data_IF_194974037451
#
_entry.id   IF_194974037451
#
_cell.length_a   1.000
_cell.length_b   1.000
_cell.length_c   1.000
_cell.angle_alpha   90.00
_cell.angle_beta   90.00
_cell.angle_gamma   90.00
#
_symmetry.space_group_name_H-M   'P 1'
#
loop_
_entity.id
_entity.type
_entity.pdbx_description
1 polymer ?
#
# COMPACT_ATOMS: atom_id res chain seq x y z
N UNK A 1 -15.24 13.97 5.40
CA UNK A 1 -14.49 14.25 4.62
C UNK A 1 -13.01 14.19 5.00
N UNK A 2 -12.04 13.11 5.10
CA UNK A 2 -10.55 13.27 5.54
C UNK A 2 -9.64 14.69 4.60
N UNK A 3 -9.27 15.60 5.56
CA UNK A 3 -8.11 16.65 4.78
C UNK A 3 -6.64 16.05 5.00
N UNK A 4 -6.01 16.61 4.16
CA UNK A 4 -4.71 15.97 4.03
C UNK A 4 -3.53 17.56 3.51
N UNK A 5 -2.69 17.47 4.33
CA UNK A 5 -1.64 18.81 4.51
C UNK A 5 -0.30 18.28 3.53
N UNK A 6 0.58 18.89 2.66
CA UNK A 6 1.63 18.42 2.10
C UNK A 6 2.37 19.50 2.37
N UNK A 7 3.44 19.33 3.28
CA UNK A 7 4.34 20.26 3.74
C UNK A 7 5.45 20.17 3.03
N UNK A 8 6.50 21.73 2.58
CA UNK A 8 7.39 21.43 2.26
C UNK A 8 8.28 22.75 2.70
N UNK A 9 9.48 23.33 2.36
CA UNK A 9 10.35 24.43 2.66
C UNK A 9 9.10 25.81 2.03
N UNK A 10 9.72 25.44 0.59
CA UNK A 10 8.76 26.84 0.02
C UNK A 10 7.56 26.75 -0.37
N UNK A 11 6.83 25.71 -0.77
CA UNK A 11 5.19 25.62 -1.22
C UNK A 11 5.66 26.04 -2.31
N UNK A 12 6.34 25.71 -3.31
CA UNK A 12 7.16 26.39 -4.97
C UNK A 12 6.69 24.74 -5.73
N UNK A 13 7.14 23.82 -5.17
CA UNK A 13 7.61 22.96 -6.35
C UNK A 13 6.64 21.41 -5.88
N UNK A 14 7.33 20.89 -5.18
CA UNK A 14 7.08 19.19 -4.30
C UNK A 14 5.52 19.00 -3.67
N UNK A 15 5.12 20.14 -2.81
CA UNK A 15 3.88 20.37 -2.10
C UNK A 15 2.75 20.26 -3.21
N UNK A 16 3.57 21.35 -4.39
CA UNK A 16 2.01 21.77 -5.35
C UNK A 16 1.71 20.76 -6.08
N UNK A 17 2.77 19.99 -6.31
CA UNK A 17 2.88 18.38 -7.33
C UNK A 17 2.14 17.46 -6.58
N UNK A 18 2.94 17.15 -5.24
CA UNK A 18 1.46 16.45 -4.80
C UNK A 18 0.25 16.71 -4.46
N UNK A 19 -0.09 17.85 -4.47
CA UNK A 19 -1.50 18.40 -3.91
C UNK A 19 -1.91 18.12 -5.33
N UNK A 20 -1.69 18.84 -6.58
CA UNK A 20 -2.22 18.51 -7.41
C UNK A 20 -2.90 17.06 -8.28
N UNK A 21 -1.18 16.01 -7.63
CA UNK A 21 -1.33 14.78 -7.92
C UNK A 21 -2.45 14.34 -7.28
N UNK A 22 -2.57 14.23 -5.71
CA UNK A 22 -3.23 13.59 -5.07
C UNK A 22 -5.03 13.97 -5.27
N UNK A 23 -5.47 15.27 -5.79
CA UNK A 23 -6.93 15.66 -6.21
C UNK A 23 -7.27 14.92 -7.45
N UNK A 24 -6.62 14.81 -8.53
CA UNK A 24 -6.62 13.79 -9.60
C UNK A 24 -6.46 12.81 -9.13
N UNK A 25 -6.10 11.96 -8.32
CA UNK A 25 -6.08 10.26 -7.92
C UNK A 25 -6.96 10.12 -6.84
N UNK A 26 -7.39 11.07 -6.45
CA UNK A 26 -8.17 10.53 -5.49
C UNK A 26 -9.41 11.22 -5.48
N UNK A 27 -9.87 12.14 -6.31
CA UNK A 27 -10.87 13.37 -6.69
C UNK A 27 -11.73 13.74 -5.13
N UNK A 28 -12.76 13.40 -5.49
CA UNK A 28 -13.61 14.41 -4.19
C UNK A 28 -13.77 13.45 -2.86
N UNK A 29 -13.03 12.45 -2.37
CA UNK A 29 -12.73 11.68 -1.44
C UNK A 29 -12.08 12.53 -0.32
N UNK A 30 -11.59 13.36 -0.57
CA UNK A 30 -10.46 13.92 0.52
C UNK A 30 -10.39 15.79 0.18
N UNK A 31 -9.90 16.68 1.13
CA UNK A 31 -9.59 17.62 1.08
C UNK A 31 -8.42 17.96 0.97
N UNK A 32 -7.31 18.19 -0.24
CA UNK A 32 -6.25 18.02 -0.09
C UNK A 32 -5.85 20.09 -0.12
N UNK A 33 -4.91 20.45 1.05
CA UNK A 33 -3.82 21.20 1.10
C UNK A 33 -2.21 21.16 0.81
N UNK A 34 -1.92 22.16 0.16
CA UNK A 34 -0.41 22.67 0.88
C UNK A 34 0.34 23.74 1.07
N UNK A 35 1.18 23.54 2.05
CA UNK A 35 1.82 24.99 2.71
C UNK A 35 3.17 24.74 2.58
N UNK A 36 4.16 25.67 3.00
CA UNK A 36 5.58 25.32 3.62
C UNK A 36 6.14 26.77 4.36
N UNK A 37 7.03 26.84 4.72
CA UNK A 37 7.64 27.33 5.76
C UNK A 37 7.97 28.71 5.47
N UNK A 38 8.55 28.99 4.37
CA UNK A 38 9.04 30.13 3.93
C UNK A 38 8.50 30.24 2.40
N UNK A 39 7.22 30.55 2.25
CA UNK A 39 6.68 30.06 0.60
C UNK A 39 7.43 31.82 -0.37
N UNK A 40 7.59 30.76 -1.24
CA UNK A 40 8.62 31.76 -2.75
C UNK A 40 7.47 31.90 -3.80
N UNK A 41 6.19 31.45 -3.71
CA UNK A 41 5.45 31.24 -5.17
C UNK A 41 5.85 29.67 -5.46
N UNK A 42 4.69 29.61 -6.33
CA UNK A 42 4.52 28.19 -7.26
C UNK A 42 5.26 28.15 -8.52
N UNK A 43 6.12 27.89 -8.71
CA UNK A 43 7.58 27.03 -9.82
C UNK A 43 6.54 27.05 -11.30
N UNK A 44 6.81 28.32 -11.82
CA UNK A 44 6.00 27.69 -13.22
C UNK A 44 6.54 26.63 -14.02
N UNK A 45 7.27 26.01 -13.65
CA UNK A 45 7.65 24.30 -14.61
C UNK A 45 6.56 23.30 -13.88
N UNK A 46 5.88 23.72 -12.76
CA UNK A 46 4.79 22.87 -12.48
C UNK A 46 3.61 22.92 -13.13
N UNK A 47 3.18 24.03 -13.42
CA UNK A 47 2.67 24.36 -14.41
C UNK A 47 1.97 23.53 -16.17
N UNK A 48 3.75 23.64 -16.29
CA UNK A 48 3.84 22.55 -17.99
C UNK A 48 3.68 21.86 -17.52
N UNK A 49 4.54 20.44 -16.26
CA UNK A 49 4.68 19.18 -15.82
C UNK A 49 3.41 18.83 -15.78
N UNK A 50 2.01 19.60 -14.93
CA UNK A 50 0.86 19.15 -14.51
C UNK A 50 0.03 18.82 -15.90
N UNK A 51 0.49 20.13 -17.04
CA UNK A 51 -0.47 20.42 -18.66
C UNK A 51 -0.30 19.16 -18.92
N UNK A 52 1.39 18.57 -18.90
CA UNK A 52 1.65 17.32 -19.83
C UNK A 52 0.83 15.97 -19.79
N UNK A 53 0.43 16.06 -18.47
CA UNK A 53 0.04 14.77 -17.51
C UNK A 53 -1.89 14.69 -17.62
N UNK A 54 -2.08 16.04 -17.86
CA UNK A 54 -3.86 16.61 -18.08
C UNK A 54 -4.13 16.81 -16.24
N UNK A 55 -3.40 17.11 -15.95
CA UNK A 55 -4.10 17.03 -14.33
C UNK A 55 -3.68 18.58 -14.07
N UNK A 56 -5.37 18.94 -13.09
CA UNK A 56 -5.73 20.53 -12.89
C UNK A 56 -4.51 20.79 -12.43
N UNK A 57 -4.33 22.16 -12.64
CA UNK A 57 -3.78 23.34 -11.89
C UNK A 57 -4.51 23.96 -11.06
N UNK A 58 -5.77 23.97 -10.76
CA UNK A 58 -6.37 25.09 -10.99
C UNK A 58 -6.30 25.06 -8.89
N UNK A 59 -6.49 26.51 -8.92
CA UNK A 59 -6.43 27.31 -7.29
C UNK A 59 -4.83 26.29 -6.76
N UNK A 60 -3.86 26.64 -7.19
CA UNK A 60 -2.46 25.83 -6.77
C UNK A 60 -2.21 27.63 -6.47
N UNK A 61 -1.77 27.70 -4.94
CA UNK A 61 -1.62 29.43 -4.51
C UNK A 61 -0.29 28.46 -3.86
N UNK A 62 0.88 29.46 -3.33
CA UNK A 62 2.03 29.82 -2.63
C UNK A 62 1.55 29.85 -1.11
N UNK A 63 0.92 28.95 -0.47
CA UNK A 63 0.73 29.56 0.96
C UNK A 63 1.66 29.26 2.25
N UNK A 64 1.32 30.09 3.54
CA UNK A 64 2.67 29.88 5.02
C UNK A 64 1.55 28.51 5.47
N UNK A 65 2.78 27.76 5.98
CA UNK A 65 2.21 26.99 6.93
C UNK A 65 1.49 27.23 8.18
N UNK A 66 2.00 28.72 9.01
CA UNK A 66 1.75 29.33 9.84
C UNK A 66 0.08 29.90 9.47
N UNK A 67 -0.24 30.06 8.60
CA UNK A 67 -1.60 30.84 8.24
C UNK A 67 -3.04 29.59 8.28
N UNK A 68 -2.18 28.13 8.52
CA UNK A 68 -3.12 26.79 8.93
C UNK A 68 -2.85 26.50 9.86
N UNK A 69 -2.21 27.41 10.96
CA UNK A 69 -2.77 26.86 12.52
C UNK A 69 -3.46 26.66 13.18
N UNK A 70 -3.78 25.89 13.70
CA UNK A 70 -5.00 25.38 14.32
C UNK A 70 -5.82 24.95 13.94
N UNK A 71 -5.99 24.53 12.28
CA UNK A 71 -6.51 23.94 11.89
C UNK A 71 -6.10 22.30 11.41
N UNK A 72 -7.37 21.40 12.09
CA UNK A 72 -7.27 19.75 12.30
C UNK A 72 -7.21 19.20 10.63
N UNK A 73 -6.40 18.83 10.54
CA UNK A 73 -6.08 17.55 9.38
C UNK A 73 -5.74 16.07 9.89
N UNK A 74 -6.89 15.39 8.93
CA UNK A 74 -6.26 13.89 9.57
C UNK A 74 -4.76 13.20 8.52
N UNK A 75 -3.97 13.67 8.16
CA UNK A 75 -3.37 13.35 7.87
C UNK A 75 -2.19 14.44 7.36
N UNK A 76 -1.02 14.92 8.21
CA UNK A 76 -0.11 15.88 7.49
C UNK A 76 0.86 14.68 6.63
N UNK A 77 1.78 15.45 5.74
CA UNK A 77 2.71 14.95 5.05
C UNK A 77 3.77 15.83 4.65
N UNK A 78 5.07 15.24 5.28
CA UNK A 78 6.22 16.32 4.76
C UNK A 78 7.25 15.47 3.80
N UNK A 79 7.80 16.84 2.88
CA UNK A 79 8.10 16.10 1.47
C UNK A 79 9.39 16.79 1.83
N UNK A 80 9.96 17.05 2.49
CA UNK A 80 11.97 17.35 2.75
C UNK A 80 12.03 17.58 4.20
N UNK A 81 13.34 17.27 5.10
CA UNK A 81 13.98 17.06 5.83
C UNK A 81 13.87 17.84 6.81
N UNK A 82 13.68 19.02 5.74
CA UNK A 82 13.57 20.73 7.09
C UNK A 82 12.08 21.04 7.18
N UNK A 83 11.46 20.42 6.49
CA UNK A 83 9.68 20.67 6.97
C UNK A 83 9.28 19.78 7.77
N UNK A 84 10.02 18.63 8.37
CA UNK A 84 9.85 17.46 9.29
C UNK A 84 9.87 17.86 10.72
N UNK A 85 10.74 18.90 11.24
CA UNK A 85 11.36 19.69 12.29
C UNK A 85 10.08 20.35 12.85
N UNK A 86 9.12 20.83 11.61
CA UNK A 86 7.75 21.53 11.94
C UNK A 86 6.91 21.17 11.76
N UNK A 87 6.55 19.83 12.34
CA UNK A 87 5.65 18.77 12.30
C UNK A 87 4.81 19.33 13.60
N UNK A 88 5.57 19.78 14.94
CA UNK A 88 5.17 20.39 15.75
C UNK A 88 3.98 21.54 15.91
N UNK A 89 3.78 22.15 14.41
CA UNK A 89 2.73 22.92 14.40
C UNK A 89 1.08 21.96 14.55
N UNK A 90 1.34 20.75 14.04
CA UNK A 90 0.20 19.82 13.73
C UNK A 90 0.12 18.76 14.21
N UNK A 91 0.68 18.51 15.67
CA UNK A 91 0.88 18.02 16.38
C UNK A 91 -0.41 17.15 16.82
N UNK A 92 -1.27 17.97 16.50
CA UNK A 92 -2.95 17.53 16.75
C UNK A 92 -3.81 16.17 15.57
N UNK A 93 -2.52 16.63 14.63
CA UNK A 93 -3.36 15.52 13.28
C UNK A 93 -3.75 13.98 14.07
N UNK A 94 -3.94 13.18 13.31
CA UNK A 94 -4.44 11.86 13.61
C UNK A 94 -2.98 11.07 13.38
N UNK A 95 -2.60 11.68 12.05
CA UNK A 95 -1.08 10.93 11.22
C UNK A 95 -0.28 11.81 10.75
N UNK A 96 1.24 11.38 11.17
CA UNK A 96 2.18 12.46 10.25
C UNK A 96 3.01 11.43 9.68
N UNK A 97 3.51 11.67 8.59
CA UNK A 97 4.16 10.90 7.31
C UNK A 97 5.34 12.00 7.20
N UNK A 98 6.10 10.98 6.44
CA UNK A 98 7.70 11.91 5.85
C UNK A 98 7.84 11.25 4.40
N UNK A 99 7.94 11.88 3.42
CA UNK A 99 8.28 11.33 1.87
C UNK A 99 9.36 11.91 1.54
N UNK A 100 10.46 11.16 2.33
CA UNK A 100 11.33 12.22 1.05
C UNK A 100 11.52 12.63 -0.32
N UNK A 101 11.23 13.48 -1.02
CA UNK A 101 11.50 13.71 -2.40
C UNK A 101 12.97 14.65 -2.40
N UNK A 102 13.75 14.91 -3.46
CA UNK A 102 14.71 15.52 -3.95
C UNK A 102 13.77 17.01 -4.25
N UNK A 103 14.63 18.03 -3.99
CA UNK A 103 14.22 19.53 -4.69
C UNK A 103 14.46 19.69 -6.23
N UNK A 104 13.28 19.45 -7.00
CA UNK A 104 13.43 19.43 -8.61
C UNK A 104 13.90 20.74 -9.15
N UNK A 105 13.69 22.22 -8.34
CA UNK A 105 14.12 23.34 -8.45
C UNK A 105 15.66 23.50 -8.84
N UNK A 106 16.87 23.02 -8.44
CA UNK A 106 18.31 23.29 -8.52
C UNK A 106 18.69 22.80 -10.28
N UNK A 107 17.76 22.03 -11.05
CA UNK A 107 18.04 21.37 -11.95
C UNK A 107 17.39 22.12 -12.94
N UNK A 108 18.31 22.57 -14.33
CA UNK A 108 17.88 23.11 -15.22
C UNK A 108 16.54 22.53 -15.85
N UNK A 109 15.37 22.64 -16.75
CA UNK A 109 14.49 21.79 -17.73
C UNK A 109 13.21 21.54 -16.67
N UNK A 110 13.04 20.94 -17.00
CA UNK A 110 11.33 20.52 -16.30
C UNK A 110 11.74 18.92 -16.05
N UNK A 111 12.70 17.57 -16.73
CA UNK A 111 13.03 16.54 -16.38
C UNK A 111 12.74 16.23 -14.67
N UNK A 112 13.71 16.94 -13.94
CA UNK A 112 13.57 16.62 -12.57
C UNK A 112 12.21 16.95 -12.11
N UNK A 113 11.12 17.62 -12.59
CA UNK A 113 10.02 17.61 -12.00
C UNK A 113 8.88 16.80 -12.53
N UNK A 114 9.20 16.35 -13.87
CA UNK A 114 8.22 15.02 -14.18
C UNK A 114 8.96 13.57 -13.39
N UNK A 115 10.13 13.63 -12.82
CA UNK A 115 10.60 12.27 -12.01
C UNK A 115 9.80 12.58 -10.56
N UNK A 116 9.68 13.56 -10.01
CA UNK A 116 9.60 14.62 -8.71
C UNK A 116 7.82 13.72 -9.02
N UNK A 117 6.68 14.49 -10.01
CA UNK A 117 5.50 14.12 -10.13
C UNK A 117 5.27 12.17 -9.93
N UNK A 118 6.15 11.88 -10.93
CA UNK A 118 6.15 10.17 -11.56
C UNK A 118 6.01 9.67 -9.63
N UNK A 119 7.18 10.34 -9.23
CA UNK A 119 7.61 9.27 -7.97
C UNK A 119 6.22 9.71 -6.41
N UNK A 120 5.81 11.21 -6.45
CA UNK A 120 4.65 11.09 -5.90
C UNK A 120 3.24 10.75 -6.43
N UNK A 121 2.81 10.52 -7.64
CA UNK A 121 1.67 9.89 -7.86
C UNK A 121 1.78 8.02 -7.36
N UNK A 122 3.25 7.66 -7.69
CA UNK A 122 3.33 6.22 -6.86
C UNK A 122 3.57 6.24 -5.50
N UNK A 123 3.83 7.46 -4.72
CA UNK A 123 3.49 7.17 -3.33
C UNK A 123 2.09 7.41 -2.87
N UNK A 124 1.60 8.32 -3.56
CA UNK A 124 -0.20 8.37 -3.54
C UNK A 124 -1.16 7.26 -3.91
N UNK A 125 -0.34 6.84 -4.77
CA UNK A 125 -0.89 4.92 -5.44
C UNK A 125 -1.29 4.78 -4.16
N UNK A 126 0.03 4.23 -3.88
CA UNK A 126 0.03 3.58 -2.50
C UNK A 126 -0.63 3.99 -1.54
N UNK A 127 -0.47 5.21 -1.20
CA UNK A 127 -1.22 5.91 0.10
C UNK A 127 -2.61 4.91 0.24
N UNK A 128 -3.48 5.50 -1.57
CA UNK A 128 -4.97 5.67 -1.58
C UNK A 128 -5.12 4.15 -1.45
N UNK A 129 -4.24 3.39 -1.69
CA UNK A 129 -4.72 1.80 -2.17
C UNK A 129 -4.70 1.20 -0.25
N UNK A 130 -3.86 1.87 0.39
CA UNK A 130 -3.73 1.04 1.59
C UNK A 130 -4.98 1.78 2.96
N UNK A 131 -5.14 3.63 2.54
CA UNK A 131 -5.85 4.11 3.20
C UNK A 131 -7.40 3.98 3.03
N UNK A 132 -7.88 4.19 1.22
CA UNK A 132 -9.18 4.53 0.61
C UNK A 132 -10.65 4.10 1.02
N UNK A 133 -10.37 2.93 1.90
CA UNK A 133 -12.02 2.45 2.58
C UNK A 133 -11.42 1.56 4.08
N UNK A 134 -12.25 2.18 5.25
CA UNK A 134 -12.51 1.65 6.28
C UNK A 134 -12.18 0.00 6.41
N UNK A 135 -11.22 -0.34 6.46
CA UNK A 135 -10.84 -2.18 6.97
C UNK A 135 -11.08 -2.25 8.30
N UNK A 136 -12.20 -2.60 8.73
CA UNK A 136 -12.25 -3.21 10.34
C UNK A 136 -11.27 -4.61 10.49
N UNK A 137 -9.92 -4.15 10.29
CA UNK A 137 -9.09 -5.33 10.44
C UNK A 137 -9.62 -6.23 11.69
N UNK A 138 -9.81 -7.26 11.40
CA UNK A 138 -9.95 -8.48 12.96
C UNK A 138 -8.61 -8.40 12.69
N UNK A 139 -7.59 -8.34 12.18
CA UNK A 139 -6.11 -8.47 12.97
C UNK A 139 -5.35 -7.77 13.32
N UNK A 140 -4.44 -7.14 14.41
CA UNK A 140 -3.53 -6.01 14.16
C UNK A 140 -1.94 -6.58 13.71
N UNK A 141 -1.24 -5.80 13.44
CA UNK A 141 0.19 -5.66 12.72
C UNK A 141 0.72 -6.50 13.47
N UNK A 142 1.20 -6.49 14.53
CA UNK A 142 2.07 -7.47 15.25
C UNK A 142 1.45 -8.82 15.83
N UNK A 143 0.44 -9.18 15.81
CA UNK A 143 -0.18 -10.35 15.67
C UNK A 143 -0.06 -10.65 14.17
N UNK A 144 -0.42 -9.96 12.81
CA UNK A 144 0.50 -10.62 12.03
C UNK A 144 1.19 -11.51 11.62
N UNK A 145 2.36 -10.35 12.18
CA UNK A 145 3.56 -10.58 11.75
C UNK A 145 4.07 -11.83 12.58
N UNK A 146 3.75 -12.06 13.97
CA UNK A 146 3.82 -13.35 14.62
C UNK A 146 3.49 -14.78 13.99
N UNK A 147 2.17 -14.24 13.49
CA UNK A 147 1.58 -15.55 12.57
C UNK A 147 2.71 -15.67 11.30
N UNK A 148 2.63 -14.65 10.53
CA UNK A 148 3.96 -14.66 9.01
C UNK A 148 5.34 -15.15 9.57
N UNK A 149 5.79 -14.94 10.85
CA UNK A 149 7.09 -15.29 11.15
C UNK A 149 7.79 -16.62 10.69
N UNK A 150 7.14 -17.97 10.49
CA UNK A 150 7.56 -18.61 10.47
C UNK A 150 7.63 -19.43 9.12
N UNK A 151 8.82 -20.45 8.89
CA UNK A 151 9.24 -20.82 7.50
C UNK A 151 8.00 -21.12 7.14
N UNK A 152 7.36 -22.30 7.32
CA UNK A 152 6.81 -22.94 6.94
C UNK A 152 5.12 -22.72 6.52
N UNK A 153 4.78 -21.48 7.25
CA UNK A 153 3.26 -20.77 7.12
C UNK A 153 3.38 -19.84 6.10
N UNK A 154 4.81 -19.56 5.78
CA UNK A 154 5.52 -18.57 4.69
C UNK A 154 5.05 -19.06 3.35
N UNK A 155 5.53 -20.45 3.17
CA UNK A 155 5.76 -21.49 2.32
C UNK A 155 3.83 -21.49 1.80
N UNK A 156 3.67 -21.88 2.85
CA UNK A 156 1.98 -22.09 2.82
C UNK A 156 0.86 -21.03 1.93
N UNK A 157 1.51 -19.66 2.64
CA UNK A 157 0.75 -18.51 2.26
C UNK A 157 1.66 -18.43 0.34
N UNK A 158 2.17 -18.39 0.53
CA UNK A 158 2.87 -18.17 -1.08
C UNK A 158 2.49 -19.58 -1.89
N UNK A 159 2.01 -20.57 -2.10
CA UNK A 159 1.40 -21.41 -2.94
C UNK A 159 -0.19 -21.20 -2.61
N UNK A 160 -0.86 -20.81 -1.77
CA UNK A 160 -2.20 -20.37 -1.86
C UNK A 160 -2.26 -18.95 -2.27
N UNK A 161 -1.57 -17.97 -2.06
CA UNK A 161 -1.41 -16.85 -2.98
C UNK A 161 -1.48 -17.21 -4.31
N UNK A 162 -0.76 -18.18 -5.23
CA UNK A 162 -0.22 -18.54 -6.45
C UNK A 162 -1.54 -19.05 -6.68
N UNK A 163 -1.75 -20.31 -6.31
CA UNK A 163 -2.63 -21.12 -6.52
C UNK A 163 -4.18 -20.98 -6.20
N UNK A 164 -4.58 -19.94 -5.81
CA UNK A 164 -6.16 -19.51 -4.84
C UNK A 164 -6.48 -20.42 -3.98
N UNK A 165 -6.37 -21.78 -4.05
CA UNK A 165 -6.95 -22.32 -3.09
C UNK A 165 -6.08 -23.91 -3.11
N UNK A 166 -5.82 -24.31 -1.78
CA UNK A 166 -5.30 -25.84 -1.85
C UNK A 166 -5.68 -26.17 -0.94
N UNK A 167 -6.02 -27.75 -0.95
CA UNK A 167 -6.35 -28.54 0.52
C UNK A 167 -5.20 -29.10 0.93
N UNK A 168 -5.49 -29.59 2.33
CA UNK A 168 -4.53 -30.00 3.22
C UNK A 168 -3.83 -30.87 2.31
N UNK A 169 -4.05 -31.70 1.61
CA UNK A 169 -3.74 -33.10 1.09
C UNK A 169 -2.03 -32.32 -0.07
N UNK A 170 -3.03 -31.35 -0.72
CA UNK A 170 -1.66 -30.39 -1.44
C UNK A 170 -0.79 -30.34 -1.28
N UNK A 171 -1.28 -29.23 0.33
CA UNK A 171 0.20 -28.77 1.39
C UNK A 171 0.99 -29.93 1.83
N UNK A 172 0.64 -30.79 2.73
CA UNK A 172 1.32 -31.85 2.73
C UNK A 172 2.46 -32.48 1.82
N UNK A 173 1.64 -32.91 0.59
CA UNK A 173 2.46 -33.41 -0.31
C UNK A 173 3.49 -32.66 -0.91
N UNK A 174 3.15 -31.23 -1.49
CA UNK A 174 4.04 -30.55 -1.94
C UNK A 174 5.32 -29.74 -0.92
N UNK A 175 5.17 -29.60 0.55
CA UNK A 175 6.00 -29.44 1.13
C UNK A 175 6.37 -30.58 1.68
N UNK A 176 6.60 -31.91 1.43
CA UNK A 176 7.16 -33.07 2.08
C UNK A 176 7.16 -33.18 3.73
N UNK A 177 5.90 -32.45 4.15
CA UNK A 177 5.40 -32.33 5.80
C UNK A 177 4.39 -33.19 6.32
N UNK A 178 4.41 -33.55 7.79
CA UNK A 178 3.27 -34.71 7.95
C UNK A 178 2.51 -33.53 8.14
N UNK A 179 0.96 -33.97 7.77
CA UNK A 179 -0.37 -33.55 7.96
C UNK A 179 -0.89 -33.17 9.26
N UNK A 180 -0.47 -33.22 10.61
CA UNK A 180 -0.57 -32.85 11.37
C UNK A 180 -0.08 -31.72 11.69
N UNK A 181 1.51 -31.71 11.03
CA UNK A 181 2.27 -30.11 11.43
C UNK A 181 1.53 -29.09 10.41
N UNK A 182 0.81 -29.69 9.09
CA UNK A 182 0.43 -28.96 8.31
C UNK A 182 -0.77 -28.46 8.39
N UNK A 183 -1.73 -29.07 9.21
CA UNK A 183 -2.89 -28.91 10.00
C UNK A 183 -3.15 -27.80 11.18
N UNK A 184 -1.81 -27.70 11.68
CA UNK A 184 -1.37 -26.83 13.09
C UNK A 184 -1.06 -25.31 12.64
N UNK A 185 -0.93 -25.75 11.56
CA UNK A 185 -0.48 -24.01 10.64
C UNK A 185 -1.17 -23.05 10.25
N UNK A 186 -2.28 -24.04 9.70
CA UNK A 186 -3.35 -23.70 8.88
C UNK A 186 -4.09 -23.81 9.71
N UNK A 187 -4.81 -24.33 11.13
CA UNK A 187 -5.28 -23.52 12.21
C UNK A 187 -4.94 -22.25 12.35
N UNK A 188 -3.64 -21.98 12.75
CA UNK A 188 -3.20 -21.19 13.30
C UNK A 188 -3.48 -19.82 12.36
N UNK A 189 -3.48 -20.22 11.01
CA UNK A 189 -3.79 -18.61 9.93
C UNK A 189 -4.93 -18.62 9.85
N UNK A 190 -5.97 -19.60 10.50
CA UNK A 190 -7.25 -19.52 10.06
C UNK A 190 -8.09 -18.88 10.78
N UNK A 191 -7.21 -18.74 12.52
CA UNK A 191 -7.82 -18.33 13.49
C UNK A 191 -7.29 -17.22 13.78
N UNK A 192 -6.03 -16.57 13.16
CA UNK A 192 -6.09 -15.05 12.75
C UNK A 192 -6.56 -14.46 12.11
N UNK A 193 -7.41 -15.14 11.51
CA UNK A 193 -8.07 -14.73 9.91
C UNK A 193 -7.47 -14.43 8.53
N UNK A 194 -6.14 -15.12 8.05
CA UNK A 194 -5.45 -15.10 7.07
C UNK A 194 -6.59 -15.86 6.00
N UNK A 195 -6.26 -17.05 6.69
CA UNK A 195 -6.92 -18.21 5.96
C UNK A 195 -8.39 -18.28 6.32
N UNK A 196 -9.55 -18.69 5.34
CA UNK A 196 -10.42 -19.17 5.53
C UNK A 196 -11.24 -20.51 4.81
N UNK A 197 -11.59 -21.54 4.77
CA UNK A 197 -12.09 -22.56 4.20
C UNK A 197 -13.38 -22.35 3.43
N UNK A 198 -13.13 -23.40 2.39
CA UNK A 198 -14.45 -23.21 1.41
C UNK A 198 -14.56 -25.12 1.10
N UNK A 199 -15.58 -25.53 1.25
CA UNK A 199 -15.72 -27.16 1.20
C UNK A 199 -16.79 -27.47 0.09
N UNK A 200 -15.92 -28.46 -0.74
CA UNK A 200 -16.77 -28.44 -1.88
C UNK A 200 -16.55 -30.04 -2.19
N UNK A 201 -17.65 -30.79 -2.22
CA UNK A 201 -18.14 -31.94 -1.19
C UNK A 201 -17.35 -32.35 -0.54
N UNK A 202 -16.28 -33.54 -0.97
CA UNK A 202 -15.64 -33.87 -0.11
C UNK A 202 -14.10 -33.38 0.53
N UNK A 203 -13.90 -32.33 -0.34
CA UNK A 203 -12.76 -31.81 0.09
C UNK A 203 -12.85 -30.52 0.56
N UNK A 204 -11.80 -29.69 1.51
CA UNK A 204 -11.58 -28.67 2.09
C UNK A 204 -10.82 -27.81 1.17
N UNK A 205 -10.93 -26.80 0.60
CA UNK A 205 -9.62 -25.38 0.33
C UNK A 205 -9.64 -24.55 1.02
N UNK A 206 -8.61 -24.51 1.57
CA UNK A 206 -7.82 -23.43 2.16
C UNK A 206 -7.44 -22.52 1.26
N UNK A 207 -8.01 -21.10 1.22
CA UNK A 207 -7.78 -19.87 0.64
C UNK A 207 -7.74 -18.47 1.48
N UNK A 208 -6.94 -17.85 0.60
CA UNK A 208 -6.72 -15.89 1.36
C UNK A 208 -8.34 -15.70 1.80
N UNK A 209 -8.73 -14.97 3.21
CA UNK A 209 -9.32 -14.82 3.77
C UNK A 209 -10.32 -13.50 2.55
N UNK A 210 -11.51 -13.37 2.21
CA UNK A 210 -11.97 -13.05 1.35
C UNK A 210 -12.06 -11.20 2.16
N UNK A 211 -12.22 -10.90 3.43
CA UNK A 211 -12.08 -9.39 3.40
C UNK A 211 -10.64 -9.32 3.98
N UNK A 212 -9.87 -9.93 3.91
CA UNK A 212 -8.47 -9.95 4.23
C UNK A 212 -8.46 -8.30 3.95
N UNK A 213 -7.31 -7.06 4.43
CA UNK A 213 -6.95 -6.40 4.53
C UNK A 213 -6.37 -6.14 3.51
N UNK A 214 -6.23 -4.90 2.21
CA UNK A 214 -5.39 -4.46 1.20
C UNK A 214 -4.15 -4.57 1.46
N UNK A 215 -3.65 -3.86 2.61
CA UNK A 215 -2.28 -3.82 3.27
C UNK A 215 -1.79 -5.05 3.27
N UNK A 216 -2.42 -6.12 3.96
CA UNK A 216 -1.51 -7.70 4.17
C UNK A 216 -2.01 -8.50 2.91
N UNK A 217 -2.55 -8.29 1.77
CA UNK A 217 -2.50 -8.96 1.08
C UNK A 217 -1.31 -8.30 -0.34
N UNK A 218 -1.52 -6.73 0.03
CA UNK A 218 -0.04 -6.59 -0.73
C UNK A 218 1.30 -6.40 -0.19
N UNK A 219 1.12 -6.85 1.02
CA UNK A 219 2.83 -7.88 1.61
C UNK A 219 2.47 -8.65 1.09
N UNK A 220 1.76 -9.93 1.01
CA UNK A 220 1.54 -11.05 0.54
C UNK A 220 2.26 -11.03 -0.94
N UNK A 221 1.91 -10.68 -1.31
CA UNK A 221 2.00 -10.17 -3.02
C UNK A 221 3.60 -9.74 -3.26
N UNK A 222 3.82 -8.63 -2.82
CA UNK A 222 5.49 -8.02 -2.69
C UNK A 222 6.43 -9.29 -2.38
N UNK A 223 5.83 -9.76 -0.96
CA UNK A 223 6.75 -11.32 -1.11
C UNK A 223 6.74 -11.99 -1.49
N UNK A 224 5.29 -12.48 -2.32
CA UNK A 224 6.10 -13.76 -3.44
C UNK A 224 6.51 -12.82 -4.73
N UNK A 225 6.30 -11.85 -5.24
CA UNK A 225 6.47 -11.41 -6.37
C UNK A 225 8.54 -11.03 -6.49
N UNK A 226 8.87 -10.59 -5.47
CA UNK A 226 10.30 -10.31 -4.46
C UNK A 226 10.88 -11.13 -4.57
N UNK A 227 10.18 -12.65 -4.10
CA UNK A 227 10.88 -13.86 -4.07
C UNK A 227 10.50 -15.21 -4.67
N UNK A 228 10.37 -14.58 -6.42
CA UNK A 228 10.01 -15.88 -7.39
C UNK A 228 10.23 -17.39 -7.13
N UNK A 229 11.80 -17.40 -6.80
CA UNK A 229 12.29 -18.62 -6.27
C UNK A 229 12.00 -19.72 -5.30
N UNK A 230 11.09 -19.17 -4.51
CA UNK A 230 10.94 -19.45 -2.90
C UNK A 230 10.19 -21.25 -3.24
N UNK A 231 9.19 -20.89 -3.87
CA UNK A 231 8.38 -22.11 -3.89
C UNK A 231 8.63 -23.18 -5.23
N UNK A 232 9.22 -22.70 -6.00
CA UNK A 232 9.32 -23.34 -7.54
C UNK A 232 9.32 -24.77 -7.90
N UNK A 233 9.86 -25.81 -6.48
CA UNK A 233 9.99 -26.96 -6.45
C UNK A 233 8.56 -27.43 -5.80
N UNK A 234 8.22 -26.82 -5.08
CA UNK A 234 6.60 -27.33 -4.61
C UNK A 234 5.63 -27.19 -6.01
N UNK A 235 5.69 -25.80 -6.88
CA UNK A 235 4.74 -25.57 -7.86
C UNK A 235 4.98 -26.55 -8.34
N UNK A 236 5.95 -27.04 -9.23
CA UNK A 236 6.33 -28.06 -9.91
C UNK A 236 5.84 -29.51 -9.80
N UNK A 237 6.11 -29.60 -8.13
CA UNK A 237 5.50 -30.90 -7.61
C UNK A 237 3.94 -30.96 -7.78
N UNK A 238 3.47 -29.88 -7.61
CA UNK A 238 1.86 -29.38 -7.93
C UNK A 238 1.14 -29.42 -9.47
N UNK A 239 2.16 -29.01 -10.04
CA UNK A 239 1.68 -29.47 -11.65
C UNK A 239 1.54 -30.07 -12.52
N UNK A 240 2.69 -31.41 -12.02
CA UNK A 240 2.58 -32.32 -12.38
C UNK A 240 1.54 -33.88 -11.30
N UNK A 241 0.46 -33.19 -10.75
CA UNK A 241 -0.65 -34.25 -10.34
C UNK A 241 -1.55 -33.95 -11.20
N UNK A 242 -1.72 -35.09 -12.17
CA UNK A 242 -3.29 -35.36 -12.92
C UNK A 242 -4.55 -35.75 -12.46
N UNK A 243 -4.15 -35.89 -10.64
CA UNK A 243 -5.56 -36.06 -9.81
C UNK A 243 -6.00 -35.12 -9.24
N UNK A 244 -4.98 -34.29 -8.80
CA UNK A 244 -5.74 -32.96 -8.26
C UNK A 244 -6.86 -32.38 -8.02
N UNK A 245 -7.71 -32.14 -7.23
CA UNK A 245 -9.25 -31.30 -7.42
C UNK A 245 -8.79 -29.97 -7.39
N UNK A 246 -8.91 -28.92 -8.41
CA UNK A 246 -8.84 -27.97 -8.41
C UNK A 246 -10.27 -27.19 -7.90
N UNK A 247 -10.66 -26.19 -7.18
CA UNK A 247 -11.60 -26.18 -6.40
C UNK A 247 -12.47 -25.19 -7.86
N UNK A 248 -13.98 -25.58 -7.32
CA UNK A 248 -14.88 -25.48 -8.71
C UNK A 248 -15.02 -23.63 -8.94
N UNK A 249 -14.75 -22.77 -7.87
CA UNK A 249 -14.90 -21.28 -7.88
C UNK A 249 -13.48 -20.50 -8.34
N UNK A 250 -14.39 -19.75 -9.44
CA UNK A 250 -13.41 -18.80 -9.67
C UNK A 250 -13.63 -17.14 -9.59
N UNK A 251 -12.61 -16.94 -8.95
CA UNK A 251 -12.47 -15.60 -7.97
C UNK A 251 -13.06 -14.50 -8.53
N UNK A 252 -13.64 -13.62 -7.76
CA UNK A 252 -14.38 -11.93 -7.87
C UNK A 252 -16.00 -12.33 -7.46
N UNK A 253 -17.00 -12.49 -6.41
CA UNK A 253 -17.75 -12.08 -6.13
C UNK A 253 -17.51 -11.36 -5.32
#
# INVERSE_FOLDING_TARGET
MKRILFLCTGNSARSQLAEAAMRHMAGEHYEVVSAGMTPEGVDPRVYSVLAERGISSDNLKSCSAGDLEGQHFDTVITLCDKASNECALFADSDALLHWDFKDPKPQSGEQSFRDTLNGLENRIALFLMLNGEEQDSVIGPVELFKILSDPLRLRILMLIEDEQALTVGDLVDVLDVSQPKVSRHLALLRDGGVLETQREGQWIFYHLARQLPTWIRHILSTVRNGNPGMINGEKIKLSQRSERKKPGFSKWS
#
